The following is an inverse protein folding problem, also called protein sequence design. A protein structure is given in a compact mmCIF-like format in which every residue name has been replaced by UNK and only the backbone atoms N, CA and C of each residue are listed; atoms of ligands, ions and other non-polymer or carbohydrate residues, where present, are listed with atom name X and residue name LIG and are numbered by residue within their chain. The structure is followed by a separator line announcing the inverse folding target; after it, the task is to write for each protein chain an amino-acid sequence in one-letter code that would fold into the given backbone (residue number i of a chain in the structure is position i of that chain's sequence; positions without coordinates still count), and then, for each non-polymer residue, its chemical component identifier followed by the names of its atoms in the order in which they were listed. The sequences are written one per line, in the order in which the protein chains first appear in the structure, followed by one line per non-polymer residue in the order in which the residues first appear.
data_IF_208429806792
#
_entry.id   IF_208429806792
#
_cell.length_a   1.000
_cell.length_b   1.000
_cell.length_c   1.000
_cell.angle_alpha   90.00
_cell.angle_beta   90.00
_cell.angle_gamma   90.00
#
_symmetry.space_group_name_H-M   'P 1'
#
loop_
_entity.id
_entity.type
_entity.pdbx_description
1 polymer ?
#
# COMPACT_ATOMS: atom_id res chain seq x y z
N UNK A 1 10.13 0.96 6.35
CA UNK A 1 9.24 0.42 4.93
C UNK A 1 9.54 -1.07 4.49
N UNK A 2 8.92 -1.70 3.91
CA UNK A 2 9.28 -3.24 3.58
C UNK A 2 9.01 -3.22 2.38
N UNK A 3 10.01 -4.44 1.69
CA UNK A 3 9.98 -4.27 0.25
C UNK A 3 7.92 -4.63 -0.84
N UNK A 4 7.81 -5.48 0.91
CA UNK A 4 5.95 -6.06 0.51
C UNK A 4 5.24 -4.79 0.49
N UNK A 5 5.31 -3.50 1.06
CA UNK A 5 4.73 -2.18 1.11
C UNK A 5 4.85 -1.82 0.28
N UNK A 6 6.08 -1.69 -0.12
CA UNK A 6 6.52 -0.28 -1.63
C UNK A 6 5.76 -1.30 -2.72
N UNK A 7 5.53 -2.78 -2.93
CA UNK A 7 4.75 -3.51 -4.04
C UNK A 7 3.72 -3.41 -3.87
N UNK A 8 2.64 -3.18 -2.55
CA UNK A 8 1.72 -2.80 -2.12
C UNK A 8 1.10 -1.36 -2.97
N UNK A 9 1.65 -0.43 -2.51
CA UNK A 9 1.77 0.86 -2.45
C UNK A 9 1.87 1.30 -4.45
N UNK A 10 2.53 0.37 -5.32
CA UNK A 10 3.04 0.65 -6.76
C UNK A 10 1.93 0.06 -7.25
N UNK A 11 1.32 -0.84 -6.62
CA UNK A 11 0.22 -1.77 -7.20
C UNK A 11 -1.17 -0.98 -7.31
N UNK A 12 -1.41 -0.30 -5.92
CA UNK A 12 -2.73 0.38 -5.83
C UNK A 12 -2.58 1.76 -6.98
N UNK A 13 -1.14 2.61 -6.83
CA UNK A 13 -0.87 3.67 -7.92
C UNK A 13 -0.96 3.54 -8.99
N UNK A 14 -1.22 2.33 -9.49
CA UNK A 14 -1.98 2.03 -11.46
C UNK A 14 -3.02 1.52 -10.78
N UNK A 15 -3.09 0.59 -10.33
CA UNK A 15 -5.08 -0.40 -10.32
C UNK A 15 -5.36 0.39 -8.79
N UNK A 16 -6.42 1.07 -8.73
CA UNK A 16 -7.47 1.87 -7.44
C UNK A 16 -8.01 0.19 -7.32
N UNK A 17 -7.95 0.07 -5.55
CA UNK A 17 -8.98 -1.35 -5.84
C UNK A 17 -10.08 -1.24 -4.69
N UNK A 18 -11.16 -1.71 -5.15
CA UNK A 18 -12.31 -1.94 -4.53
C UNK A 18 -12.61 -2.01 -2.96
N UNK A 19 -11.77 -2.83 -2.81
CA UNK A 19 -11.29 -3.77 -1.16
C UNK A 19 -10.15 -4.23 -0.65
N UNK A 20 -9.60 -4.50 0.33
CA UNK A 20 -8.21 -4.84 0.73
C UNK A 20 -8.45 -6.61 0.05
N UNK A 21 -9.69 -6.85 0.04
CA UNK A 21 -9.90 -8.26 -0.38
C UNK A 21 -9.78 -8.28 -2.19
N UNK A 22 -10.39 -7.53 -3.04
CA UNK A 22 -9.42 -7.59 -4.23
C UNK A 22 -8.28 -7.27 -4.24
N UNK A 23 -7.66 -6.14 -3.37
CA UNK A 23 -5.56 -5.96 -3.68
C UNK A 23 -5.23 -7.04 -3.12
N UNK A 24 -5.90 -7.77 -2.07
CA UNK A 24 -4.97 -8.86 -1.74
C UNK A 24 -4.99 -10.26 -2.60
N UNK A 25 -6.16 -10.44 -3.48
CA UNK A 25 -6.21 -11.33 -4.14
C UNK A 25 -5.24 -10.68 -5.69
N UNK A 26 -5.46 -9.66 -5.98
CA UNK A 26 -4.83 -9.35 -7.03
C UNK A 26 -3.04 -9.56 -7.00
N UNK A 27 -2.64 -8.57 -5.69
CA UNK A 27 -1.17 -9.40 -5.56
C UNK A 27 -0.69 -10.29 -5.15
N UNK A 28 -1.85 -11.66 -5.10
CA UNK A 28 -1.64 -13.12 -5.00
C UNK A 28 -0.86 -13.39 -3.59
N UNK A 29 -1.84 -12.25 -2.24
CA UNK A 29 -1.15 -12.14 -1.08
C UNK A 29 -2.11 -12.60 -0.10
N UNK A 30 -1.75 -13.18 0.75
CA UNK A 30 -2.21 -13.60 2.29
C UNK A 30 -3.04 -12.34 2.94
N UNK A 31 -4.87 -12.25 2.58
CA UNK A 31 -5.56 -11.15 3.27
C UNK A 31 -5.16 -10.70 4.45
N UNK A 32 -5.10 -11.44 5.45
CA UNK A 32 -4.57 -10.45 6.89
C UNK A 32 -3.40 -9.77 6.70
N UNK A 33 -2.58 -10.38 6.37
CA UNK A 33 -1.09 -9.58 5.92
C UNK A 33 -1.33 -8.35 5.26
N UNK A 34 -2.09 -8.42 4.10
CA UNK A 34 -2.09 -7.08 3.45
C UNK A 34 -3.17 -6.36 4.02
N UNK A 35 -3.99 -6.52 5.24
CA UNK A 35 -4.71 -5.99 5.73
C UNK A 35 -4.21 -4.91 6.58
N UNK A 36 -3.02 -5.77 7.60
CA UNK A 36 -2.31 -5.04 8.32
C UNK A 36 -0.89 -4.34 7.58
N UNK A 37 -0.68 -4.31 6.34
CA UNK A 37 -0.14 -3.37 5.33
C UNK A 37 -0.63 -2.07 5.40
N UNK A 38 -2.18 -2.50 4.38
CA UNK A 38 -3.19 -1.28 4.42
C UNK A 38 -3.38 -0.43 5.44
N UNK A 39 -3.38 -1.25 6.72
CA UNK A 39 -3.71 -0.33 8.02
C UNK A 39 -3.01 0.77 8.44
N UNK A 40 -1.58 -0.07 8.40
CA UNK A 40 0.06 0.69 8.32
C UNK A 40 -0.03 1.76 7.10
N UNK A 41 -0.25 1.93 6.24
CA UNK A 41 -0.39 2.89 5.47
C UNK A 41 -0.84 4.09 5.35
N UNK A 42 -2.17 3.50 5.34
CA UNK A 42 -3.72 4.62 5.60
C UNK A 42 -3.21 5.65 6.80
N UNK A 43 -2.40 4.53 7.84
CA UNK A 43 -2.54 5.51 9.22
C UNK A 43 -1.19 6.70 9.06
N UNK A 44 -0.38 6.51 7.65
CA UNK A 44 0.61 7.48 7.35
C UNK A 44 0.32 8.24 6.05
N UNK A 45 -1.09 8.40 5.84
CA UNK A 45 -0.98 8.96 4.59
C UNK A 45 -0.88 8.21 3.49
N UNK A 46 -0.34 6.92 3.33
CA UNK A 46 0.33 6.38 1.80
C UNK A 46 -0.63 5.98 1.06
N UNK A 47 -1.94 5.61 1.86
CA UNK A 47 -3.02 4.81 1.20
C UNK A 47 -4.18 5.87 2.17
N UNK A 48 -5.02 6.09 0.70
CA UNK A 48 -6.64 7.03 1.36
C UNK A 48 -7.88 6.30 0.24
N UNK A 49 -8.94 6.59 1.21
CA UNK A 49 -10.13 5.72 0.43
C UNK A 49 -10.98 6.77 -0.19
N UNK A 50 -11.10 6.84 -1.65
CA UNK A 50 -11.56 7.77 -2.06
C UNK A 50 -12.55 6.84 -3.36
N UNK A 51 -14.17 7.64 -2.64
CA UNK A 51 -15.50 6.97 -3.53
C UNK A 51 -15.58 5.57 -3.35
N UNK A 52 -14.75 5.25 -2.15
CA UNK A 52 -14.80 3.41 -1.87
C UNK A 52 -13.92 2.74 -2.84
N UNK A 53 -13.03 3.15 -3.27
CA UNK A 53 -11.58 2.34 -3.31
C UNK A 53 -10.42 2.96 -2.32
N UNK A 54 -9.31 2.52 -2.56
CA UNK A 54 -7.82 2.14 -2.29
C UNK A 54 -7.69 2.27 -2.55
N UNK A 55 -6.88 3.82 -2.92
CA UNK A 55 -5.76 4.32 -4.07
C UNK A 55 -4.72 4.96 -2.90
N UNK A 56 -3.65 5.12 -4.19
CA UNK A 56 -2.19 5.91 -3.52
C UNK A 56 -1.84 6.60 -4.48
N UNK A 57 -2.34 7.98 -3.71
CA UNK A 57 -2.22 9.20 -4.88
C UNK A 57 -1.29 10.19 -5.03
N UNK A 58 0.07 9.33 -4.46
CA UNK A 58 1.36 9.99 -4.68
C UNK A 58 2.07 10.33 -5.74
N UNK A 59 2.55 11.38 -6.40
CA UNK A 59 3.34 11.52 -7.31
C UNK A 59 4.89 10.73 -7.20
N UNK A 60 5.52 10.89 -5.90
CA UNK A 60 6.81 10.50 -5.76
C UNK A 60 6.72 10.01 -4.00
N UNK A 61 7.21 9.08 -3.81
CA UNK A 61 7.54 8.61 -2.19
C UNK A 61 9.28 8.55 -2.22
N UNK A 62 9.76 9.62 -1.52
CA UNK A 62 11.18 9.23 -1.20
C UNK A 62 11.46 8.77 0.33
N UNK A 63 12.28 8.02 0.07
CA UNK A 63 12.71 7.32 1.44
C UNK A 63 14.19 7.59 1.20
N UNK A 64 14.37 7.91 2.55
CA UNK A 64 16.12 8.16 3.34
C UNK A 64 16.62 6.87 3.97
N UNK A 65 17.69 6.11 4.23
CA UNK A 65 17.90 4.75 4.99
C UNK A 65 19.69 5.28 5.18
N UNK A 66 19.61 5.55 6.36
CA UNK A 66 20.87 6.02 7.09
C UNK A 66 21.37 4.33 7.71
N UNK A 67 22.63 3.89 7.29
CA UNK A 67 23.21 2.51 8.08
C UNK A 67 24.25 3.20 8.84
N UNK A 68 23.90 3.09 10.06
CA UNK A 68 25.22 3.41 11.17
C UNK A 68 25.93 2.18 10.94
N UNK A 69 27.03 2.21 11.12
CA UNK A 69 27.94 1.10 11.24
C UNK A 69 28.23 0.47 13.13
#
# INVERSE_FOLDING_TARGET
MTDRRYELLRHLHGHPAPSIRALARDLGRDFKRVHADVVALEAIGLIERDEGMLRADYNEIRAAILIAA
#
